data_IF_877247557209
#
_entry.id   IF_877247557209
#
_cell.length_a   1.000
_cell.length_b   1.000
_cell.length_c   1.000
_cell.angle_alpha   90.00
_cell.angle_beta   90.00
_cell.angle_gamma   90.00
#
_symmetry.space_group_name_H-M   'P 1'
#
loop_
_entity.id
_entity.type
_entity.pdbx_description
1 polymer ?
#
# COMPACT_ATOMS: atom_id res chain seq x y z
N UNK A 1 -7.16 -12.58 3.96
CA UNK A 1 -8.65 -12.30 4.03
C UNK A 1 -9.61 -13.73 4.06
N UNK A 2 -10.52 -13.77 4.98
CA UNK A 2 -12.00 -14.42 4.46
C UNK A 2 -12.95 -14.44 4.41
N UNK A 3 -14.05 -15.27 4.12
CA UNK A 3 -15.17 -14.91 3.30
C UNK A 3 -16.36 -13.62 3.39
N UNK A 4 -15.45 -13.42 4.47
CA UNK A 4 -16.75 -11.57 5.02
C UNK A 4 -15.57 -10.72 5.53
N UNK A 5 -14.55 -10.32 4.39
CA UNK A 5 -13.52 -9.44 5.08
C UNK A 5 -13.43 -8.32 4.55
N UNK A 6 -13.97 -6.98 5.94
CA UNK A 6 -13.94 -5.38 5.86
C UNK A 6 -12.62 -5.20 6.02
N UNK A 7 -12.38 -4.04 5.81
CA UNK A 7 -11.22 -3.04 5.99
C UNK A 7 -11.70 -1.53 6.02
N UNK A 8 -10.76 -1.39 7.57
CA UNK A 8 -11.24 0.18 7.88
C UNK A 8 -10.01 0.52 6.85
N UNK A 9 -9.93 2.11 7.08
CA UNK A 9 -9.13 3.24 6.02
C UNK A 9 -7.81 2.73 7.03
N UNK A 10 -6.41 2.25 6.25
CA UNK A 10 -5.35 2.30 6.41
C UNK A 10 -4.44 2.55 5.23
N UNK A 11 -3.13 2.23 5.10
CA UNK A 11 -2.00 2.35 4.47
C UNK A 11 -1.14 0.84 4.60
N UNK A 12 -1.11 0.45 3.91
CA UNK A 12 0.20 -0.74 3.76
C UNK A 12 1.57 -0.09 3.65
N UNK A 13 1.75 0.21 5.00
CA UNK A 13 3.19 1.21 5.43
C UNK A 13 4.34 0.30 4.90
N UNK A 14 4.24 -0.91 4.99
CA UNK A 14 5.57 -1.78 4.67
C UNK A 14 5.64 -2.27 2.77
N UNK A 15 4.74 -2.17 1.91
CA UNK A 15 4.70 -2.00 0.71
C UNK A 15 5.68 -0.97 0.26
N UNK A 16 6.45 -1.20 -1.30
CA UNK A 16 7.19 -0.07 -2.01
C UNK A 16 5.73 1.29 -2.01
N UNK A 17 6.18 2.04 -1.71
CA UNK A 17 5.61 3.47 -2.21
C UNK A 17 5.17 3.98 -3.11
N UNK A 18 6.14 3.36 -4.72
CA UNK A 18 5.90 3.92 -6.07
C UNK A 18 5.67 2.60 -6.77
N UNK A 19 5.32 1.56 -6.12
CA UNK A 19 4.95 0.78 -6.92
C UNK A 19 3.44 0.16 -6.18
N UNK A 20 2.22 0.38 -7.57
CA UNK A 20 1.18 0.43 -7.28
C UNK A 20 0.51 -1.20 -7.23
N UNK A 21 0.13 -1.96 -6.67
CA UNK A 21 -0.77 -2.98 -5.67
C UNK A 21 -1.75 -3.37 -6.64
N UNK A 22 -1.80 -4.31 -7.65
CA UNK A 22 -2.71 -4.62 -8.35
C UNK A 22 -3.76 -5.24 -7.48
N UNK A 23 -5.20 -5.19 -7.27
CA UNK A 23 -6.79 -5.91 -6.92
C UNK A 23 -6.95 -6.41 -8.11
N UNK A 24 -7.61 -7.51 -8.11
CA UNK A 24 -8.53 -7.96 -9.53
C UNK A 24 -9.73 -9.15 -8.36
N UNK A 25 -10.54 -8.36 -8.66
CA UNK A 25 -12.00 -9.14 -8.12
C UNK A 25 -12.10 -10.44 -9.10
N UNK A 26 -12.77 -11.94 -8.65
CA UNK A 26 -12.78 -12.69 -9.67
C UNK A 26 -14.22 -12.74 -9.99
N UNK A 27 -15.10 -12.76 -8.99
CA UNK A 27 -16.38 -12.83 -8.62
C UNK A 27 -17.54 -11.40 -9.04
N UNK A 28 -18.64 -11.87 -9.58
CA UNK A 28 -19.73 -11.18 -9.07
C UNK A 28 -20.02 -10.44 -7.71
N UNK A 29 -19.65 -9.16 -7.40
CA UNK A 29 -20.43 -8.67 -6.26
C UNK A 29 -21.16 -6.89 -6.58
N UNK A 30 -22.00 -6.38 -5.13
CA UNK A 30 -22.66 -5.38 -4.98
C UNK A 30 -21.96 -4.34 -3.94
N UNK A 31 -21.25 -5.13 -3.06
CA UNK A 31 -20.26 -4.51 -1.92
C UNK A 31 -18.91 -4.53 -1.88
N UNK A 32 -18.36 -4.62 -0.63
CA UNK A 32 -16.81 -4.33 -1.05
C UNK A 32 -16.24 -3.70 -1.96
N UNK A 33 -16.44 -2.42 -2.25
CA UNK A 33 -15.80 -1.82 -2.85
C UNK A 33 -14.73 -1.11 -2.29
N UNK A 34 -14.08 -0.46 -3.06
CA UNK A 34 -12.47 0.44 -2.51
C UNK A 34 -12.99 1.52 -2.50
N UNK A 35 -12.56 1.90 -1.12
CA UNK A 35 -12.44 3.18 -0.91
C UNK A 35 -11.50 4.27 -0.45
N UNK A 36 -11.32 5.64 -0.80
CA UNK A 36 -10.40 6.29 -0.42
C UNK A 36 -11.06 7.56 0.82
N UNK A 37 -10.90 7.67 1.63
CA UNK A 37 -11.25 9.46 1.68
C UNK A 37 -10.42 10.38 1.30
N UNK A 38 -8.94 10.28 1.48
CA UNK A 38 -8.58 11.39 0.84
C UNK A 38 -8.80 11.63 -0.61
N UNK A 39 -8.86 10.78 -1.25
CA UNK A 39 -9.92 11.35 -2.40
C UNK A 39 -10.74 11.45 -3.09
N UNK A 40 -11.67 11.32 -1.97
CA UNK A 40 -13.13 11.13 -2.31
C UNK A 40 -13.62 10.49 -3.07
N UNK A 41 -13.45 9.21 -2.93
CA UNK A 41 -13.56 8.43 -4.28
C UNK A 41 -14.13 6.81 -3.74
N UNK A 42 -14.86 6.45 -4.32
CA UNK A 42 -15.63 5.01 -4.52
C UNK A 42 -15.59 4.30 -5.43
N UNK A 43 -14.47 2.80 -4.95
CA UNK A 43 -14.31 2.59 -7.01
C UNK A 43 -15.04 0.84 -6.84
N UNK A 44 -16.14 0.50 -7.72
CA UNK A 44 -16.34 -0.93 -7.56
C UNK A 44 -15.50 -1.27 -9.27
N UNK A 45 -14.89 -2.06 -8.70
CA UNK A 45 -14.34 -2.53 -9.83
C UNK A 45 -15.31 -3.97 -10.46
N UNK A 46 -14.96 -4.08 -11.94
CA UNK A 46 -15.86 -5.02 -12.01
C UNK A 46 -14.88 -6.25 -12.28
N UNK A 47 -15.44 -7.54 -12.06
CA UNK A 47 -15.19 -8.79 -11.93
C UNK A 47 -13.96 -9.09 -13.39
N UNK A 48 -12.93 -9.24 -13.01
CA UNK A 48 -11.63 -9.47 -13.87
C UNK A 48 -11.18 -8.25 -14.40
N UNK A 49 -11.48 -7.39 -14.14
CA UNK A 49 -10.54 -6.07 -14.12
C UNK A 49 -9.92 -5.89 -12.98
N UNK A 50 -8.83 -5.64 -13.26
CA UNK A 50 -7.46 -4.73 -12.55
C UNK A 50 -7.97 -3.55 -12.04
N UNK A 51 -7.43 -3.17 -10.33
CA UNK A 51 -7.12 -1.72 -10.75
C UNK A 51 -6.17 -1.52 -9.45
N UNK A 52 -5.42 -0.19 -9.85
CA UNK A 52 -4.10 -0.65 -8.98
C UNK A 52 -4.30 1.24 -8.07
N UNK A 53 -3.18 0.49 -7.18
CA UNK A 53 -3.70 1.36 -5.70
C UNK A 53 -2.37 1.60 -5.30
N UNK A 54 -1.96 2.63 -5.10
CA UNK A 54 -0.51 3.28 -4.32
C UNK A 54 -0.92 3.17 -2.61
N UNK A 55 -0.60 1.42 -2.22
CA UNK A 55 -1.70 1.28 -1.52
C UNK A 55 -0.50 1.44 0.45
N UNK A 56 0.85 1.83 -0.32
CA UNK A 56 1.57 2.32 0.80
C UNK A 56 1.10 4.23 0.71
N UNK A 57 0.94 4.63 0.54
CA UNK A 57 0.94 6.26 -0.25
C UNK A 57 -0.81 6.95 -0.01
N UNK A 58 -1.85 5.53 0.03
CA UNK A 58 -2.80 6.06 -0.21
C UNK A 58 -3.90 5.62 1.24
N UNK A 59 -4.74 6.20 1.73
CA UNK A 59 -5.49 5.83 2.74
C UNK A 59 -6.88 5.22 1.77
N UNK A 60 -6.98 3.69 2.16
CA UNK A 60 -7.79 2.98 1.74
C UNK A 60 -8.25 1.64 2.46
N UNK A 61 -9.68 1.82 1.74
CA UNK A 61 -10.20 0.20 2.71
C UNK A 61 -11.55 -0.43 1.87
N UNK A 62 -12.34 -1.27 2.31
CA UNK A 62 -13.20 -1.65 1.75
C UNK A 62 -14.51 -1.66 2.29
N UNK A 63 -15.94 -1.56 1.57
CA UNK A 63 -17.10 -1.70 2.06
C UNK A 63 -17.28 -2.82 2.79
N UNK A 64 -18.47 -3.02 3.43
CA UNK A 64 -19.02 -4.37 3.80
C UNK A 64 -19.65 -4.96 2.70
N UNK A 65 -19.57 -6.24 2.37
CA UNK A 65 -20.52 -7.08 1.51
C UNK A 65 -21.67 -6.77 1.35
N UNK A 66 -22.50 -6.74 -0.01
CA UNK A 66 -23.59 -6.93 0.29
C UNK A 66 -24.69 -8.30 1.16
N UNK A 67 -25.48 -8.43 1.33
CA UNK A 67 -26.28 -9.76 1.72
C UNK A 67 -25.58 -11.37 1.30
N UNK A 68 -25.93 -10.99 0.07
CA UNK A 68 -25.80 -12.13 -0.81
C UNK A 68 -24.15 -12.37 -1.73
N UNK A 69 -23.34 -11.42 -1.54
CA UNK A 69 -22.22 -11.23 -1.89
C UNK A 69 -20.97 -12.22 -1.76
N UNK A 70 -20.56 -12.99 -2.72
CA UNK A 70 -19.21 -14.00 -2.78
C UNK A 70 -18.01 -13.03 -3.33
N UNK A 71 -17.23 -12.59 -2.76
CA UNK A 71 -16.04 -11.44 -3.37
C UNK A 71 -14.83 -12.54 -3.05
N UNK A 72 -14.02 -12.68 -3.94
CA UNK A 72 -12.50 -13.57 -3.94
C UNK A 72 -12.33 -12.28 -4.96
N UNK A 73 -10.54 -11.80 -4.58
CA UNK A 73 -9.80 -11.11 -5.40
C UNK A 73 -8.14 -11.62 -5.14
N UNK A 74 -7.68 -11.17 -6.32
CA UNK A 74 -6.51 -11.41 -6.02
C UNK A 74 -5.37 -9.92 -5.79
N UNK A 75 -5.10 -9.72 -4.67
CA UNK A 75 -4.49 -8.56 -4.51
C UNK A 75 -2.83 -9.01 -4.47
N UNK A 76 -2.14 -7.96 -5.34
CA UNK A 76 -0.31 -8.54 -5.63
C UNK A 76 0.38 -7.05 -4.81
N UNK A 77 1.04 -7.51 -4.07
CA UNK A 77 1.83 -6.24 -3.43
C UNK A 77 3.46 -6.50 -3.45
N UNK A 78 4.41 -6.29 -3.81
CA UNK A 78 5.46 -6.25 -2.71
C UNK A 78 6.27 -4.91 -1.49
N UNK A 79 6.91 -5.88 -0.98
CA UNK A 79 7.00 -5.33 0.65
C UNK A 79 8.66 -4.69 0.27
N UNK A 80 8.39 -3.34 0.63
CA UNK A 80 9.79 -2.23 0.48
C UNK A 80 10.71 -2.32 0.84
N UNK A 81 11.12 -3.85 1.63
CA UNK A 81 12.34 -4.32 2.45
C UNK A 81 12.58 -5.78 1.25
N UNK A 82 12.15 -6.32 0.24
CA UNK A 82 12.90 -6.75 -0.92
C UNK A 82 13.24 -6.51 -1.42
N UNK A 83 12.78 -5.22 -1.98
CA UNK A 83 13.76 -3.88 -2.66
C UNK A 83 15.41 -3.60 -2.26
N UNK A 84 15.42 -3.78 -1.02
CA UNK A 84 16.81 -3.22 -0.38
C UNK A 84 17.44 -4.59 -0.37
N UNK A 85 17.03 -5.77 -0.36
CA UNK A 85 17.55 -7.06 -0.18
C UNK A 85 18.78 -7.27 -1.00
N UNK A 86 18.91 -7.46 -2.67
CA UNK A 86 19.21 -7.27 -3.37
C UNK A 86 20.31 -6.26 -3.28
N UNK A 87 20.03 -4.78 -3.08
CA UNK A 87 21.20 -4.19 -3.00
C UNK A 87 21.97 -4.18 -2.28
N UNK A 88 22.09 -5.43 -1.07
CA UNK A 88 22.92 -5.29 0.33
C UNK A 88 23.06 -6.68 -0.12
N UNK A 89 23.06 -7.03 -0.91
CA UNK A 89 24.38 -8.48 -1.25
C UNK A 89 23.48 -9.53 -0.75
N UNK A 90 21.91 -9.51 -1.12
CA UNK A 90 21.37 -10.92 -0.63
C UNK A 90 21.40 -11.22 1.11
N UNK A 91 21.62 -9.89 2.16
CA UNK A 91 21.36 -10.18 3.02
C UNK A 91 20.45 -9.81 4.02
N UNK A 92 20.02 -9.58 4.80
CA UNK A 92 18.90 -8.95 5.84
C UNK A 92 19.37 -7.87 5.99
N UNK A 93 18.58 -6.76 5.81
CA UNK A 93 19.08 -5.55 6.75
C UNK A 93 19.13 -5.57 8.40
N UNK A 94 20.24 -5.08 8.41
CA UNK A 94 20.29 -4.93 9.98
C UNK A 94 19.24 -4.34 10.40
N UNK A 95 19.06 -4.88 11.73
CA UNK A 95 18.02 -3.92 12.55
C UNK A 95 17.86 -2.44 12.85
N UNK A 96 18.84 -2.02 12.99
CA UNK A 96 19.51 -0.49 12.62
C UNK A 96 18.85 0.09 11.00
N UNK A 97 19.25 -0.56 9.79
CA UNK A 97 18.62 -0.12 8.65
C UNK A 97 16.94 -0.10 8.57
N UNK A 98 16.32 -0.44 9.41
CA UNK A 98 14.71 -0.41 9.04
C UNK A 98 14.23 0.71 10.30
N UNK A 99 14.42 1.74 9.89
CA UNK A 99 14.24 3.18 10.98
C UNK A 99 12.53 3.12 11.30
N UNK A 100 12.42 2.53 12.22
CA UNK A 100 10.51 2.05 12.66
C UNK A 100 9.81 3.40 12.93
N UNK A 101 10.87 4.04 13.76
CA UNK A 101 9.94 5.07 13.92
C UNK A 101 9.66 6.05 12.84
N UNK A 102 10.86 6.21 12.19
CA UNK A 102 10.10 6.60 10.15
C UNK A 102 9.07 6.21 9.68
N UNK A 103 9.11 4.86 9.59
CA UNK A 103 7.57 3.89 9.12
C UNK A 103 6.27 4.65 10.44
N UNK A 104 6.75 3.96 11.06
CA UNK A 104 5.99 4.81 12.25
C UNK A 104 4.88 6.28 11.83
N UNK A 105 6.21 7.31 11.52
CA UNK A 105 5.83 7.92 11.64
C UNK A 105 5.12 9.06 10.18
N UNK A 106 5.81 7.35 8.96
CA UNK A 106 5.23 8.21 7.42
C UNK A 106 3.41 7.28 7.59
N UNK A 107 3.07 6.56 8.92
CA UNK A 107 2.27 5.96 8.68
C UNK A 107 1.01 6.84 9.05
N UNK A 108 1.06 7.83 10.10
CA UNK A 108 0.54 8.99 10.82
C UNK A 108 0.87 10.39 10.39
N UNK A 109 1.20 10.73 9.41
CA UNK A 109 1.39 12.26 9.13
C UNK A 109 -0.06 12.47 8.68
N UNK A 110 -0.42 14.14 8.52
CA UNK A 110 -1.21 14.67 8.41
C UNK A 110 -1.96 14.05 6.95
N UNK A 111 -3.22 14.09 6.56
CA UNK A 111 -3.84 13.78 5.24
C UNK A 111 -3.18 14.43 4.47
N UNK A 112 -2.96 14.03 2.93
CA UNK A 112 -2.31 14.53 1.81
C UNK A 112 -0.44 14.65 1.99
N UNK A 113 -0.08 14.78 2.81
CA UNK A 113 1.17 14.22 3.41
C UNK A 113 1.74 12.94 3.31
N UNK A 114 1.22 12.35 2.80
CA UNK A 114 1.66 10.42 3.08
C UNK A 114 2.18 10.23 1.94
N UNK A 115 2.07 10.84 0.74
CA UNK A 115 2.88 10.05 -0.49
C UNK A 115 4.14 10.52 -0.50
N UNK A 116 4.29 11.98 -0.07
CA UNK A 116 5.74 12.31 0.01
C UNK A 116 6.68 11.77 1.08
N UNK A 117 5.84 11.38 2.26
CA UNK A 117 6.35 10.88 3.35
C UNK A 117 6.55 9.69 2.75
N UNK A 118 5.93 8.50 2.32
CA UNK A 118 5.96 7.21 2.22
C UNK A 118 7.58 6.79 0.54
N UNK A 119 7.10 8.10 0.06
CA UNK A 119 8.33 7.94 -1.31
C UNK A 119 9.85 8.58 -0.62
N UNK A 120 9.62 9.01 0.37
CA UNK A 120 11.20 9.42 1.13
C UNK A 120 11.81 8.19 2.30
N UNK A 121 10.77 6.93 2.50
CA UNK A 121 11.01 6.08 3.27
C UNK A 121 12.34 5.22 2.39
N UNK A 122 12.38 4.80 1.26
CA UNK A 122 13.09 4.48 0.25
C UNK A 122 13.68 4.99 -0.44
N UNK A 123 13.58 6.50 -0.81
CA UNK A 123 14.55 7.17 -1.76
C UNK A 123 16.30 7.34 -0.74
N UNK A 124 17.07 7.08 -1.66
CA UNK A 124 18.38 7.39 -0.94
C UNK A 124 18.60 9.00 -1.53
N UNK A 125 17.79 9.75 -2.29
CA UNK A 125 18.31 11.12 -2.61
C UNK A 125 18.77 11.93 -1.30
N UNK A 126 18.30 12.05 -0.31
CA UNK A 126 19.11 12.72 0.20
C UNK A 126 20.74 12.31 0.77
N UNK A 127 21.40 10.74 0.73
CA UNK A 127 21.89 10.28 0.43
C UNK A 127 22.96 10.50 -0.49
N UNK A 128 22.59 10.93 -1.87
CA UNK A 128 22.95 11.22 -3.18
C UNK A 128 23.37 12.90 -2.94
N UNK A 129 22.79 13.53 -2.20
CA UNK A 129 23.28 14.89 -2.44
C UNK A 129 24.55 15.32 -1.35
N UNK A 130 24.74 14.34 -0.24
CA UNK A 130 26.19 14.25 0.22
C UNK A 130 27.49 13.79 0.04
N UNK A 131 27.11 13.60 -0.86
CA UNK A 131 29.07 12.76 -1.98
C UNK A 131 29.36 13.62 -3.02
N UNK A 132 28.44 14.94 -3.03
CA UNK A 132 29.48 16.28 -4.04
C UNK A 132 29.76 17.74 -3.18
N UNK A 133 31.09 17.20 -2.19
CA UNK A 133 31.97 17.85 -1.79
C UNK A 133 33.39 17.21 -2.49
#
# INVERSE_FOLDING_TARGET
>A
MGLNSISWGHYDTTNKPGLPCPITPVDQYTGAQLWSEELGIQVQAPPRATVLILSACVKHGNTPMGPDDVRFSITQYAVGGIWAWAPYGFKPLPKKAVDRERLHKAANVSPGSQLEAQLTLLSRHNKLNTNCE
#
